data_IF_053037956584
#
_entry.id   IF_053037956584
#
_cell.length_a   1.000
_cell.length_b   1.000
_cell.length_c   1.000
_cell.angle_alpha   90.00
_cell.angle_beta   90.00
_cell.angle_gamma   90.00
#
_symmetry.space_group_name_H-M   'P 1'
#
loop_
_entity.id
_entity.type
_entity.pdbx_description
1 polymer ?
#
# COMPACT_ATOMS: atom_id res chain seq x y z
N UNK A 1 -1.13 19.21 -22.01
CA UNK A 1 -2.55 18.99 -21.19
C UNK A 1 -2.00 18.35 -19.58
N UNK A 2 -3.13 19.62 -18.56
CA UNK A 2 -2.67 19.60 -17.66
C UNK A 2 -2.86 18.06 -16.90
N UNK A 3 -2.28 16.71 -16.09
CA UNK A 3 -3.18 15.98 -15.52
C UNK A 3 -3.04 16.11 -13.85
N UNK A 4 -4.34 15.98 -13.74
CA UNK A 4 -5.26 16.05 -11.98
C UNK A 4 -5.06 14.85 -11.30
N UNK A 5 -4.08 14.65 -9.98
CA UNK A 5 -4.24 13.65 -9.31
C UNK A 5 -4.94 14.00 -7.93
N UNK A 6 -5.35 14.93 -7.64
CA UNK A 6 -6.67 14.87 -6.52
C UNK A 6 -7.10 16.37 -6.84
N UNK A 7 -8.33 16.82 -5.91
CA UNK A 7 -9.02 18.01 -5.91
C UNK A 7 -9.39 17.75 -4.07
N UNK A 8 -9.15 19.25 -3.78
CA UNK A 8 -9.44 19.39 -2.83
C UNK A 8 -11.14 19.95 -1.98
N UNK A 9 -11.51 20.20 -1.47
CA UNK A 9 -13.22 20.68 -1.42
C UNK A 9 -13.00 22.16 -1.38
N UNK A 10 -11.92 22.73 -1.38
CA UNK A 10 -11.39 23.86 -1.69
C UNK A 10 -11.45 24.71 -3.52
N UNK A 11 -11.70 23.74 -3.77
CA UNK A 11 -10.81 23.20 -5.32
C UNK A 11 -9.83 23.51 -5.77
N UNK A 12 -8.65 23.28 -4.97
CA UNK A 12 -7.77 23.11 -5.19
C UNK A 12 -6.90 22.23 -5.82
N UNK A 13 -6.26 22.14 -7.10
CA UNK A 13 -5.94 20.78 -7.63
C UNK A 13 -4.79 20.50 -7.70
N UNK A 14 -4.28 19.48 -7.19
CA UNK A 14 -2.74 18.63 -7.22
C UNK A 14 -2.24 17.85 -8.59
N UNK A 15 -1.23 18.67 -9.20
CA UNK A 15 -1.07 17.68 -10.36
C UNK A 15 -0.60 16.37 -10.55
N UNK A 16 -0.80 15.67 -11.14
CA UNK A 16 -0.74 14.24 -11.37
C UNK A 16 0.92 13.74 -10.84
N UNK A 17 1.47 14.77 -11.90
CA UNK A 17 3.62 14.59 -11.73
C UNK A 17 3.40 15.21 -10.45
N UNK A 18 3.04 15.97 -9.62
CA UNK A 18 3.73 16.38 -8.37
C UNK A 18 3.21 14.88 -7.49
N UNK A 19 2.16 14.68 -7.13
CA UNK A 19 1.05 13.81 -6.58
C UNK A 19 2.52 12.21 -6.66
N UNK A 20 2.50 11.78 -7.92
CA UNK A 20 3.86 10.84 -8.16
C UNK A 20 4.70 11.13 -7.71
N UNK A 21 5.55 12.05 -7.32
CA UNK A 21 7.14 12.77 -6.83
C UNK A 21 6.86 12.60 -5.84
N UNK A 22 5.89 13.37 -5.17
CA UNK A 22 5.75 13.33 -3.24
C UNK A 22 5.60 12.10 -3.14
N UNK A 23 4.63 10.81 -3.53
CA UNK A 23 4.58 9.54 -2.61
C UNK A 23 5.68 8.63 -3.19
N UNK A 24 6.48 8.86 -4.40
CA UNK A 24 7.68 8.68 -4.65
C UNK A 24 9.04 8.59 -3.17
N UNK A 25 8.69 10.06 -3.21
CA UNK A 25 9.60 10.41 -2.28
C UNK A 25 9.59 9.66 -1.10
N UNK A 26 8.27 10.42 -0.55
CA UNK A 26 8.41 9.43 0.90
C UNK A 26 7.87 8.02 1.10
N UNK A 27 7.85 7.23 -0.11
CA UNK A 27 8.28 5.88 0.04
C UNK A 27 9.83 5.44 0.07
N UNK A 28 10.55 6.28 -0.46
CA UNK A 28 11.79 6.02 -0.26
C UNK A 28 12.29 6.29 0.93
N UNK A 29 11.49 7.73 1.72
CA UNK A 29 12.04 7.47 2.87
C UNK A 29 11.59 6.80 4.04
N UNK A 30 10.36 6.01 3.74
CA UNK A 30 9.80 4.99 4.91
C UNK A 30 10.32 3.63 4.62
N UNK A 31 10.79 3.34 3.20
CA UNK A 31 11.81 2.26 3.47
C UNK A 31 13.12 2.33 3.95
N UNK A 32 13.39 0.88 4.42
CA UNK A 32 14.59 1.11 4.65
C UNK A 32 15.89 0.68 3.58
N UNK A 33 17.03 1.64 3.57
CA UNK A 33 18.07 1.72 2.70
C UNK A 33 18.36 0.80 1.38
N UNK A 34 18.09 -0.69 1.99
CA UNK A 34 18.16 -1.40 1.46
C UNK A 34 16.90 -2.12 -0.22
N UNK A 35 15.71 -0.98 0.60
CA UNK A 35 14.76 -1.30 -0.77
C UNK A 35 13.91 0.12 -0.91
N UNK A 36 14.75 1.01 -0.94
CA UNK A 36 14.39 2.25 -1.07
C UNK A 36 14.33 2.84 -2.53
N UNK A 37 15.14 1.99 -3.58
CA UNK A 37 14.94 2.28 -4.97
C UNK A 37 13.70 1.49 -5.51
N UNK A 38 13.56 0.73 -4.85
CA UNK A 38 12.15 -0.38 -5.27
C UNK A 38 10.92 0.26 -4.38
N UNK A 39 11.02 0.96 -3.36
CA UNK A 39 10.25 1.26 -2.67
C UNK A 39 9.35 2.97 -3.82
N UNK A 40 10.59 3.37 -3.86
CA UNK A 40 10.77 4.98 -4.48
C UNK A 40 9.95 4.92 -6.22
N UNK A 41 10.78 3.64 -6.70
CA UNK A 41 10.07 2.99 -7.85
C UNK A 41 8.37 2.71 -8.15
N UNK A 42 7.68 2.10 -6.77
CA UNK A 42 6.28 2.07 -7.01
C UNK A 42 5.66 3.17 -6.38
N UNK A 43 6.30 4.01 -5.37
CA UNK A 43 5.23 5.34 -5.16
C UNK A 43 5.04 5.78 -6.83
N UNK A 44 6.31 5.90 -7.47
CA UNK A 44 6.36 6.34 -9.14
C UNK A 44 5.48 6.00 -9.72
N UNK A 45 5.37 4.41 -10.00
CA UNK A 45 4.36 3.62 -11.08
C UNK A 45 2.76 3.49 -10.18
N UNK A 46 2.48 3.88 -9.68
CA UNK A 46 1.02 2.99 -8.69
C UNK A 46 -0.29 3.70 -9.22
N UNK A 47 -0.21 5.51 -9.87
CA UNK A 47 -1.42 5.95 -10.23
C UNK A 47 -1.12 6.38 -11.38
N UNK A 48 -0.24 5.85 -12.41
CA UNK A 48 -0.02 6.18 -13.88
C UNK A 48 -1.36 5.96 -14.39
N UNK A 49 -2.19 4.97 -14.09
CA UNK A 49 -3.52 5.11 -14.61
C UNK A 49 -4.62 6.22 -14.59
N UNK A 50 -4.25 6.97 -13.45
CA UNK A 50 -5.09 8.27 -13.47
C UNK A 50 -4.48 9.76 -15.18
N UNK A 51 -3.79 9.04 -15.74
CA UNK A 51 -3.66 9.71 -16.92
C UNK A 51 -4.57 9.33 -18.16
N UNK A 52 -5.50 8.09 -17.99
CA UNK A 52 -6.37 8.03 -18.84
C UNK A 52 -7.65 9.64 -18.95
N UNK A 53 -7.83 9.40 -20.24
CA UNK A 53 -9.01 10.28 -20.28
C UNK A 53 -10.16 10.53 -19.49
N UNK A 54 -10.68 9.18 -19.23
CA UNK A 54 -11.53 8.55 -18.12
C UNK A 54 -11.57 9.11 -17.11
N UNK A 55 -10.08 8.65 -16.28
CA UNK A 55 -10.02 9.59 -15.17
C UNK A 55 -10.26 11.35 -15.09
N UNK A 56 -9.19 11.83 -16.23
CA UNK A 56 -9.17 13.34 -15.82
C UNK A 56 -10.95 13.55 -16.32
N UNK A 57 -11.38 13.32 -17.12
CA UNK A 57 -13.12 13.87 -17.14
C UNK A 57 -13.57 13.92 -15.62
N UNK A 58 -13.62 12.36 -15.47
CA UNK A 58 -14.18 12.19 -13.67
C UNK A 58 -13.80 13.26 -12.81
N UNK A 59 -12.44 13.27 -12.34
CA UNK A 59 -11.85 14.16 -11.46
C UNK A 59 -12.11 15.94 -12.32
N UNK A 60 -12.56 16.38 -12.63
CA UNK A 60 -13.08 17.11 -13.47
C UNK A 60 -14.56 17.98 -13.67
N UNK A 61 -15.50 16.81 -12.82
CA UNK A 61 -16.77 16.95 -11.92
C UNK A 61 -17.85 16.08 -13.42
N UNK A 62 -17.03 14.94 -14.15
CA UNK A 62 -17.78 14.76 -14.88
C UNK A 62 -18.23 13.18 -14.39
N UNK A 63 -20.11 13.37 -14.20
CA UNK A 63 -20.49 12.14 -13.58
C UNK A 63 -20.60 10.41 -13.94
N UNK A 64 -20.60 9.49 -13.54
CA UNK A 64 -20.73 8.12 -13.43
C UNK A 64 -20.11 7.48 -14.73
N UNK A 65 -18.36 8.02 -14.59
CA UNK A 65 -17.30 7.38 -15.04
C UNK A 65 -16.96 6.36 -14.19
N UNK A 66 -17.16 5.02 -14.15
CA UNK A 66 -16.04 4.20 -13.65
C UNK A 66 -14.99 4.08 -14.08
N UNK A 67 -13.69 4.22 -13.42
CA UNK A 67 -12.37 4.02 -14.04
C UNK A 67 -11.74 3.59 -12.91
N UNK A 68 -10.99 2.25 -13.90
CA UNK A 68 -10.31 1.24 -12.81
C UNK A 68 -8.96 1.92 -13.68
N UNK A 69 -8.05 2.49 -12.37
CA UNK A 69 -6.97 3.13 -12.59
C UNK A 69 -5.76 2.78 -12.00
N UNK A 70 -5.67 1.76 -10.66
CA UNK A 70 -4.72 1.22 -9.96
C UNK A 70 -4.18 0.04 -10.90
N UNK A 71 -5.08 -1.13 -11.56
CA UNK A 71 -4.57 -1.56 -12.16
C UNK A 71 -3.01 -1.28 -13.54
N UNK A 72 -3.28 -0.44 -14.07
CA UNK A 72 -2.59 0.42 -14.93
C UNK A 72 -1.01 0.52 -14.12
N UNK A 73 -0.55 0.56 -13.32
CA UNK A 73 0.71 0.41 -12.92
C UNK A 73 1.33 -1.14 -13.06
N UNK A 74 0.39 -1.60 -12.31
CA UNK A 74 0.49 -2.92 -12.58
C UNK A 74 1.03 -3.50 -13.75
N UNK A 75 -0.05 -3.28 -14.60
CA UNK A 75 0.26 -3.61 -16.05
C UNK A 75 1.51 -3.41 -16.64
N UNK A 76 1.73 -1.86 -16.29
CA UNK A 76 3.32 -1.95 -16.49
C UNK A 76 4.47 -2.21 -16.09
N UNK A 77 4.44 -2.29 -15.14
CA UNK A 77 5.48 -3.04 -14.06
C UNK A 77 5.69 -4.65 -15.17
N UNK A 78 4.65 -5.74 -15.57
CA UNK A 78 4.48 -6.61 -15.94
C UNK A 78 5.54 -6.39 -17.48
N UNK A 79 5.19 -5.57 -18.00
CA UNK A 79 6.08 -5.24 -19.37
C UNK A 79 7.69 -5.64 -19.04
N UNK A 80 8.24 -5.29 -18.19
CA UNK A 80 9.52 -4.82 -17.78
C UNK A 80 10.13 -6.84 -17.99
N UNK A 81 11.48 -6.67 -18.06
CA UNK A 81 12.34 -7.80 -17.97
C UNK A 81 11.75 -8.73 -16.54
N UNK A 82 11.90 -9.71 -16.53
CA UNK A 82 11.61 -10.53 -15.29
C UNK A 82 12.92 -10.20 -14.12
N UNK A 83 12.17 -9.92 -12.52
CA UNK A 83 13.34 -9.06 -12.16
C UNK A 83 12.33 -9.88 -10.68
N UNK A 84 13.34 -10.02 -9.21
CA UNK A 84 12.38 -10.61 -8.36
C UNK A 84 11.70 -9.96 -7.67
N UNK A 85 11.48 -8.09 -7.92
CA UNK A 85 10.81 -7.53 -7.29
C UNK A 85 9.23 -7.19 -8.17
N UNK A 86 9.04 -7.91 -9.12
CA UNK A 86 7.94 -7.35 -10.01
C UNK A 86 7.16 -7.14 -9.29
N UNK A 87 6.37 -9.52 -8.98
CA UNK A 87 5.06 -9.66 -8.60
C UNK A 87 4.87 -8.82 -7.36
N UNK A 88 5.88 -8.46 -6.72
CA UNK A 88 5.57 -7.94 -4.97
C UNK A 88 4.71 -6.10 -5.83
N UNK A 89 5.52 -5.70 -6.85
CA UNK A 89 4.91 -4.68 -7.21
C UNK A 89 3.42 -4.60 -7.62
N UNK A 90 3.49 -5.66 -8.78
CA UNK A 90 2.18 -5.58 -9.25
C UNK A 90 0.78 -6.12 -7.97
N UNK A 91 1.05 -6.49 -6.81
CA UNK A 91 0.22 -6.49 -5.87
C UNK A 91 0.18 -5.37 -5.24
N UNK A 92 1.24 -4.59 -4.82
CA UNK A 92 1.31 -3.01 -4.01
C UNK A 92 0.16 -2.21 -4.94
N UNK A 93 0.55 -2.18 -6.14
CA UNK A 93 0.25 -1.37 -7.06
C UNK A 93 -1.43 -1.88 -7.23
N UNK A 94 -1.88 -2.99 -7.50
CA UNK A 94 -3.42 -3.39 -7.71
C UNK A 94 -4.01 -3.33 -6.03
N UNK A 95 -2.95 -3.05 -5.32
CA UNK A 95 -4.08 -3.20 -4.39
C UNK A 95 -3.91 -1.64 -3.12
N UNK A 96 -3.20 -0.98 -3.82
CA UNK A 96 -3.41 0.51 -2.26
C UNK A 96 -4.77 0.98 -2.30
N UNK A 97 -5.51 0.70 -2.87
CA UNK A 97 -7.04 1.42 -3.11
C UNK A 97 -7.74 0.61 -2.02
N UNK A 98 -7.73 -0.80 -1.95
CA UNK A 98 -8.68 -1.87 -1.91
C UNK A 98 -7.78 -2.82 -0.85
N UNK A 99 -6.71 -3.14 -0.62
CA UNK A 99 -5.90 -4.06 0.12
C UNK A 99 -5.15 -4.73 -1.28
N UNK A 100 -4.34 -5.35 -0.82
CA UNK A 100 -3.60 -6.36 -1.50
C UNK A 100 -4.74 -8.09 -1.73
N UNK A 101 -4.98 -7.82 -3.11
CA UNK A 101 -5.44 -9.10 -3.63
C UNK A 101 -5.22 -10.61 -3.50
N UNK A 102 -5.77 -11.26 -3.50
CA UNK A 102 -5.60 -12.96 -3.46
C UNK A 102 -4.78 -13.14 -4.50
N UNK A 103 -4.08 -14.07 -4.83
CA UNK A 103 -3.52 -13.96 -6.36
C UNK A 103 -4.27 -14.57 -7.67
N UNK A 104 -4.90 -15.24 -7.32
CA UNK A 104 -5.87 -16.30 -8.21
C UNK A 104 -5.15 -16.89 -8.98
N UNK A 105 -6.18 -17.55 -10.35
CA UNK A 105 -5.43 -18.94 -11.32
C UNK A 105 -5.88 -17.59 -12.45
N UNK A 106 -4.65 -18.55 -13.34
CA UNK A 106 -5.28 -18.24 -14.63
C UNK A 106 -6.89 -18.50 -15.27
N UNK A 107 -7.43 -19.22 -14.56
CA UNK A 107 -8.94 -19.46 -15.15
C UNK A 107 -9.60 -18.03 -14.84
N UNK A 108 -9.50 -17.37 -13.97
CA UNK A 108 -10.03 -16.24 -13.31
C UNK A 108 -10.59 -15.27 -14.71
N UNK A 109 -11.99 -14.76 -14.38
CA UNK A 109 -11.57 -13.51 -15.46
C UNK A 109 -11.80 -12.32 -15.03
N UNK A 110 -11.90 -11.47 -15.69
CA UNK A 110 -12.27 -9.95 -15.32
C UNK A 110 -12.49 -9.84 -14.55
N UNK A 111 -14.06 -10.23 -14.54
CA UNK A 111 -14.74 -9.98 -13.13
C UNK A 111 -14.25 -10.24 -11.76
N UNK A 112 -13.46 -11.44 -11.65
CA UNK A 112 -13.08 -11.85 -10.22
C UNK A 112 -11.65 -10.71 -9.92
N UNK A 113 -12.17 -10.52 -8.48
CA UNK A 113 -11.31 -9.53 -7.85
C UNK A 113 -9.39 -9.77 -7.46
N UNK A 114 -9.58 -10.73 -8.19
CA UNK A 114 -8.36 -11.51 -7.70
C UNK A 114 -7.19 -11.09 -8.41
N UNK A 115 -5.74 -10.69 -8.03
CA UNK A 115 -4.55 -9.92 -9.33
C UNK A 115 -4.60 -10.51 -10.18
N UNK A 116 -5.15 -12.13 -10.78
CA UNK A 116 -5.15 -12.27 -12.05
C UNK A 116 -6.14 -12.17 -12.67
N UNK A 117 -7.71 -11.96 -12.38
CA UNK A 117 -8.73 -11.28 -13.22
C UNK A 117 -8.08 -10.15 -13.13
N UNK A 118 -7.88 -9.08 -12.07
CA UNK A 118 -7.90 -7.30 -12.27
C UNK A 118 -6.93 -7.24 -13.52
N UNK A 119 -5.72 -8.14 -13.43
CA UNK A 119 -4.87 -7.96 -14.43
C UNK A 119 -5.35 -8.43 -16.21
N UNK A 120 -6.37 -8.99 -16.37
CA UNK A 120 -7.53 -8.66 -17.72
C UNK A 120 -8.02 -7.91 -17.64
N UNK A 121 -8.62 -6.88 -17.09
CA UNK A 121 -9.57 -5.90 -17.22
C UNK A 121 -9.16 -4.94 -18.12
N UNK A 122 -10.17 -4.49 -18.64
CA UNK A 122 -9.66 -3.49 -19.83
C UNK A 122 -9.27 -2.11 -19.28
N UNK A 123 -8.14 -1.24 -19.42
CA UNK A 123 -7.68 0.03 -18.93
C UNK A 123 -8.32 0.84 -19.71
N UNK A 124 -8.14 2.04 -20.00
CA UNK A 124 -8.26 3.88 -20.83
C UNK A 124 -6.88 3.41 -21.20
N UNK A 125 -6.16 4.09 -22.45
CA UNK A 125 -4.99 4.63 -22.82
C UNK A 125 -4.22 5.49 -21.44
N UNK A 126 -3.16 5.64 -20.81
CA UNK A 126 -2.17 5.93 -19.82
C UNK A 126 -1.37 6.14 -20.20
N UNK A 127 -0.97 5.87 -21.88
CA UNK A 127 0.39 6.31 -22.25
C UNK A 127 1.53 7.70 -22.05
N UNK A 128 0.19 8.48 -21.94
CA UNK A 128 0.63 10.00 -21.71
C UNK A 128 1.37 10.13 -20.93
N UNK A 129 1.45 9.29 -19.79
CA UNK A 129 2.56 9.69 -18.96
C UNK A 129 3.35 9.48 -18.89
N UNK A 130 4.76 8.86 -19.92
CA UNK A 130 5.50 8.95 -20.51
C UNK A 130 6.41 10.10 -21.29
N UNK A 131 5.53 11.05 -21.21
CA UNK A 131 5.70 12.54 -21.33
C UNK A 131 5.86 12.97 -19.99
N UNK A 132 5.77 12.83 -18.78
CA UNK A 132 6.49 13.61 -18.13
C UNK A 132 7.12 12.57 -16.46
N UNK A 133 6.67 10.83 -16.73
CA UNK A 133 7.26 10.28 -15.89
C UNK A 133 7.92 9.18 -16.59
N UNK A 134 9.14 9.48 -16.29
CA UNK A 134 10.36 8.47 -16.18
C UNK A 134 10.75 7.39 -16.11
N UNK A 135 10.22 6.33 -16.08
CA UNK A 135 10.25 5.05 -14.95
C UNK A 135 11.82 4.40 -15.55
N UNK A 136 12.63 4.43 -14.67
CA UNK A 136 14.22 3.77 -14.03
C UNK A 136 13.66 2.50 -13.44
N UNK A 137 14.33 1.24 -14.31
CA UNK A 137 13.50 0.19 -12.90
C UNK A 137 14.74 -0.20 -11.83
N UNK A 138 14.98 -0.18 -11.00
CA UNK A 138 15.47 -0.27 -10.00
C UNK A 138 16.48 -1.29 -10.44
N UNK A 139 17.59 -1.58 -9.97
CA UNK A 139 18.48 -2.80 -10.02
C UNK A 139 18.11 -3.96 -8.70
N UNK A 140 18.31 -4.89 -9.87
CA UNK A 140 17.52 -6.57 -8.76
C UNK A 140 18.73 -7.34 -7.90
N UNK A 141 19.19 -6.47 -6.98
CA UNK A 141 19.73 -7.32 -5.39
C UNK A 141 18.59 -8.51 -4.59
N UNK A 142 18.03 -8.65 -5.00
CA UNK A 142 16.86 -9.27 -4.25
C UNK A 142 17.26 -10.88 -4.39
N UNK A 143 17.86 -11.18 -5.22
CA UNK A 143 18.08 -12.25 -6.24
C UNK A 143 18.12 -13.34 -4.98
N UNK A 144 19.52 -13.20 -4.32
CA UNK A 144 20.01 -13.73 -3.27
C UNK A 144 19.05 -13.83 -1.87
N UNK A 145 17.85 -12.53 -1.80
CA UNK A 145 17.55 -12.80 -1.20
C UNK A 145 16.40 -14.28 -1.19
N UNK A 146 16.13 -14.82 -2.22
CA UNK A 146 14.97 -15.48 -2.63
C UNK A 146 15.69 -16.82 -3.27
N UNK A 147 17.24 -16.57 -2.76
CA UNK A 147 17.68 -18.03 -3.28
C UNK A 147 17.87 -19.18 -1.94
N UNK A 148 16.43 -19.75 -2.20
CA UNK A 148 16.50 -20.60 -0.78
C UNK A 148 16.17 -21.97 -1.31
N UNK A 149 16.58 -23.26 -0.74
CA UNK A 149 15.87 -24.35 -1.48
C UNK A 149 14.91 -24.60 -1.01
N UNK A 150 14.50 -24.28 0.27
CA UNK A 150 13.09 -24.63 0.76
C UNK A 150 12.19 -23.27 0.04
N UNK A 151 10.85 -23.71 -0.68
CA UNK A 151 9.59 -22.82 -1.33
C UNK A 151 8.19 -22.63 -0.37
N UNK A 152 8.28 -22.85 0.61
CA UNK A 152 7.99 -22.23 1.73
C UNK A 152 8.37 -20.82 2.45
N UNK A 153 9.56 -21.03 2.56
CA UNK A 153 10.59 -20.05 2.85
C UNK A 153 10.79 -19.11 1.73
N UNK A 154 10.65 -19.08 0.69
CA UNK A 154 10.72 -18.37 -0.39
C UNK A 154 8.92 -17.81 -0.55
N UNK A 155 7.69 -18.33 -0.25
CA UNK A 155 6.46 -17.98 -0.57
C UNK A 155 6.64 -16.82 0.84
N UNK A 156 6.98 -17.09 2.14
CA UNK A 156 6.96 -16.47 3.16
C UNK A 156 7.76 -15.10 3.20
N UNK A 157 9.31 -14.74 2.37
CA UNK A 157 9.73 -14.16 2.10
C UNK A 157 8.67 -12.81 1.33
N UNK A 158 8.33 -13.62 0.02
CA UNK A 158 7.37 -12.72 -1.07
C UNK A 158 6.53 -12.15 -0.40
N UNK A 159 5.74 -13.08 0.53
CA UNK A 159 4.63 -12.43 1.40
C UNK A 159 4.99 -11.56 2.36
N UNK A 160 6.25 -11.43 3.15
CA UNK A 160 6.74 -10.21 3.93
C UNK A 160 7.40 -9.01 3.36
N UNK A 161 8.00 -9.03 2.12
CA UNK A 161 8.06 -7.90 1.95
C UNK A 161 7.45 -7.08 0.99
N UNK A 162 6.55 -8.16 0.13
CA UNK A 162 5.27 -7.61 -0.46
C UNK A 162 4.16 -6.81 0.42
N UNK A 163 3.44 -7.16 1.59
CA UNK A 163 3.19 -6.45 2.64
C UNK A 163 4.17 -4.80 3.18
N UNK A 164 5.09 -5.35 3.22
CA UNK A 164 6.25 -4.19 3.41
C UNK A 164 6.65 -3.07 2.75
N UNK A 165 6.59 -3.66 1.49
CA UNK A 165 6.30 -2.38 0.29
C UNK A 165 4.83 -1.86 0.49
N UNK A 166 4.27 -2.68 0.34
CA UNK A 166 2.42 -1.95 0.67
C UNK A 166 2.38 -1.37 1.34
N UNK A 167 2.87 -1.32 3.11
CA UNK A 167 2.89 -0.59 3.91
C UNK A 167 3.64 0.77 3.45
N UNK A 168 4.73 0.68 2.94
CA UNK A 168 5.40 2.09 2.57
C UNK A 168 4.60 2.99 1.33
N UNK A 169 3.91 2.71 0.40
CA UNK A 169 3.17 2.85 -0.42
C UNK A 169 1.98 3.94 0.24
N UNK A 170 0.79 2.94 0.81
CA UNK A 170 -0.16 3.43 1.41
C UNK A 170 -0.35 4.52 2.42
N UNK A 171 1.08 4.62 3.18
CA UNK A 171 1.67 5.50 4.19
C UNK A 171 1.77 7.08 3.29
N UNK A 172 2.65 6.21 2.57
CA UNK A 172 3.13 7.81 1.52
C UNK A 172 2.22 8.14 0.88
N UNK A 173 1.16 7.43 -0.14
CA UNK A 173 0.21 8.06 -0.80
C UNK A 173 -1.23 8.66 0.23
N UNK A 174 -1.03 8.02 1.13
CA UNK A 174 -2.34 9.10 2.41
C UNK A 174 -1.34 10.29 2.78
N UNK A 175 -0.40 10.29 2.70
CA UNK A 175 0.33 11.43 3.47
C UNK A 175 0.73 11.93 2.54
N UNK A 176 1.28 11.99 1.24
CA UNK A 176 0.94 13.17 0.22
C UNK A 176 -0.14 13.55 0.19
N UNK A 177 -1.43 12.84 -0.08
CA UNK A 177 -2.75 13.08 -0.20
C UNK A 177 -3.10 14.50 0.70
N UNK A 178 -2.89 14.07 2.13
CA UNK A 178 -2.95 15.00 3.43
C UNK A 178 -2.73 16.03 3.18
N UNK A 179 -1.25 16.20 3.12
CA UNK A 179 -0.33 17.40 2.84
C UNK A 179 -0.67 18.60 1.89
N UNK A 180 -1.76 18.15 0.80
CA UNK A 180 -2.42 18.60 -0.19
C UNK A 180 -3.72 19.04 0.28
N UNK A 181 -4.75 17.65 0.72
CA UNK A 181 -5.95 18.14 1.05
C UNK A 181 -5.87 19.30 2.34
N UNK A 182 -5.24 19.11 3.27
CA UNK A 182 -4.83 19.90 5.15
C UNK A 182 -3.76 19.91 5.20
N UNK A 183 -3.25 21.04 4.40
CA UNK A 183 -1.54 21.62 4.43
C UNK A 183 -1.24 21.57 6.07
N UNK A 184 -1.86 22.03 6.81
CA UNK A 184 -1.33 22.03 8.49
C UNK A 184 -1.74 21.07 9.19
N UNK A 185 -1.92 19.85 8.56
CA UNK A 185 -1.89 18.87 9.89
C UNK A 185 -0.79 18.67 10.60
N UNK A 186 -0.92 18.58 11.79
CA UNK A 186 0.88 18.53 12.48
C UNK A 186 0.72 17.29 13.10
N UNK A 187 1.84 16.81 12.28
CA UNK A 187 1.51 14.89 12.88
C UNK A 187 3.13 15.12 13.66
N UNK A 188 3.01 14.24 14.62
CA UNK A 188 3.80 13.98 15.81
C UNK A 188 3.36 15.16 17.24
N UNK A 189 2.41 15.01 17.39
CA UNK A 189 2.26 15.19 18.71
C UNK A 189 2.28 14.30 19.58
N UNK A 190 3.24 14.77 20.32
CA UNK A 190 4.32 13.98 22.00
C UNK A 190 2.81 13.21 22.36
N UNK A 191 2.22 12.22 22.09
CA UNK A 191 0.98 11.81 22.45
C UNK A 191 1.74 10.65 23.44
N UNK A 192 0.44 11.17 24.99
CA UNK A 192 0.87 10.11 26.05
C UNK A 192 0.09 8.51 26.06
N UNK A 193 0.87 8.16 25.57
CA UNK A 193 1.03 7.08 24.99
C UNK A 193 -0.02 5.87 26.17
N UNK A 194 0.37 6.26 27.15
CA UNK A 194 -0.17 5.83 28.81
C UNK A 194 -1.28 6.19 29.08
N UNK A 195 -2.01 7.28 28.47
CA UNK A 195 -3.38 7.61 28.44
C UNK A 195 -4.27 7.22 27.15
N UNK A 196 -3.73 7.17 26.18
CA UNK A 196 -4.29 6.65 25.12
C UNK A 196 -4.30 5.00 25.45
N UNK A 197 -3.31 4.15 25.73
CA UNK A 197 -3.49 2.77 26.59
C UNK A 197 -5.00 2.75 27.48
N UNK A 198 -4.74 3.87 28.74
CA UNK A 198 -5.71 3.61 29.25
C UNK A 198 -7.44 3.56 29.25
N UNK A 199 -7.46 4.32 27.78
CA UNK A 199 -8.63 4.81 27.20
C UNK A 199 -9.19 3.72 26.47
N UNK A 200 -8.15 3.27 25.34
CA UNK A 200 -8.20 1.63 25.14
C UNK A 200 -8.72 0.42 25.72
N UNK A 201 -7.89 0.35 27.09
CA UNK A 201 -8.64 -0.48 28.43
C UNK A 201 -9.74 -0.42 27.79
N UNK A 202 -10.06 1.10 28.73
CA UNK A 202 -11.74 1.26 29.19
C UNK A 202 -12.56 0.81 27.98
N UNK A 203 -12.39 1.48 27.03
CA UNK A 203 -13.70 0.95 26.02
C UNK A 203 -13.63 -0.82 25.74
N UNK A 204 -11.97 -1.42 25.77
CA UNK A 204 -12.39 -2.74 25.74
C UNK A 204 -13.22 -3.32 26.72
N UNK A 205 -12.90 -2.92 28.20
CA UNK A 205 -13.78 -3.48 29.24
C UNK A 205 -15.48 -2.88 29.15
N UNK A 206 -15.77 -1.63 28.39
CA UNK A 206 -16.55 -1.44 28.17
C UNK A 206 -18.01 -2.58 27.21
N UNK A 207 -17.15 -3.10 26.55
CA UNK A 207 -17.69 -4.17 26.12
C UNK A 207 -18.77 -5.17 26.55
N UNK A 208 -19.30 -5.47 26.33
CA UNK A 208 -21.03 -6.62 27.14
C UNK A 208 -20.73 -7.51 26.05
N UNK A 209 -20.30 -8.78 26.82
CA UNK A 209 -19.95 -10.45 26.37
C UNK A 209 -21.45 -10.71 26.24
N UNK A 210 -22.28 -11.09 25.16
CA UNK A 210 -23.50 -11.27 24.73
C UNK A 210 -23.82 -12.69 24.32
N UNK A 211 -22.40 -12.83 23.74
CA UNK A 211 -22.98 -14.08 22.65
C UNK A 211 -20.76 -14.91 22.88
N UNK A 212 -20.78 -16.25 22.21
CA UNK A 212 -19.94 -17.12 22.58
C UNK A 212 -18.74 -16.38 21.63
N UNK A 213 -19.15 -15.73 20.48
CA UNK A 213 -17.78 -15.33 19.40
C UNK A 213 -17.51 -13.92 20.31
N UNK A 214 -18.33 -13.25 21.03
CA UNK A 214 -17.61 -11.91 21.86
C UNK A 214 -16.21 -13.15 22.77
N UNK A 215 -17.22 -13.64 23.48
CA UNK A 215 -16.52 -14.86 24.77
C UNK A 215 -15.38 -15.31 23.85
N UNK A 216 -14.82 -15.72 23.18
CA UNK A 216 -14.17 -16.29 22.03
C UNK A 216 -13.29 -15.02 21.93
N UNK A 217 -13.51 -13.92 21.52
CA UNK A 217 -12.67 -12.66 21.48
C UNK A 217 -11.75 -12.39 22.63
N UNK A 218 -12.57 -11.94 23.48
CA UNK A 218 -12.34 -11.63 24.67
C UNK A 218 -10.81 -12.84 25.34
N UNK A 219 -10.82 -13.96 25.31
CA UNK A 219 -10.49 -15.14 25.83
C UNK A 219 -8.71 -14.78 24.84
N UNK A 220 -8.79 -14.73 23.40
CA UNK A 220 -7.70 -14.44 22.47
C UNK A 220 -6.97 -12.96 22.91
N UNK A 221 -8.09 -12.06 23.10
CA UNK A 221 -7.51 -10.49 23.83
C UNK A 221 -6.59 -10.90 24.80
N UNK A 222 -6.92 -11.33 25.72
CA UNK A 222 -5.98 -11.57 26.90
C UNK A 222 -5.03 -12.49 27.02
N UNK A 223 -4.86 -13.47 25.84
CA UNK A 223 -4.21 -14.36 25.88
C UNK A 223 -2.77 -13.59 24.95
N UNK A 224 -3.31 -12.89 24.28
CA UNK A 224 -2.36 -12.09 23.31
C UNK A 224 -1.70 -11.16 24.68
N UNK A 225 -2.25 -10.54 25.52
CA UNK A 225 -1.81 -9.53 26.20
C UNK A 225 -1.27 -10.41 27.43
N UNK A 226 -1.41 -11.21 27.83
CA UNK A 226 -0.08 -12.13 28.59
C UNK A 226 1.03 -12.72 27.54
N UNK A 227 0.87 -13.11 26.70
CA UNK A 227 1.84 -13.21 25.61
C UNK A 227 2.60 -12.62 25.59
N UNK A 228 2.36 -10.97 25.36
CA UNK A 228 3.32 -9.89 25.68
C UNK A 228 3.66 -9.39 26.95
N UNK A 229 3.61 -9.97 27.79
CA UNK A 229 3.96 -9.62 28.98
C UNK A 229 4.97 -10.55 29.65
N UNK A 230 4.54 -11.92 29.01
CA UNK A 230 5.90 -12.59 29.15
C UNK A 230 7.23 -12.74 28.41
N UNK A 231 6.97 -12.31 26.91
CA UNK A 231 8.04 -12.23 26.08
C UNK A 231 8.60 -10.45 26.68
N UNK A 232 8.43 -9.60 26.70
CA UNK A 232 9.34 -8.53 28.11
C UNK A 232 9.97 -8.73 28.81
N UNK A 233 9.14 -9.49 29.89
CA UNK A 233 9.81 -10.08 31.06
C UNK A 233 11.06 -11.21 30.72
N UNK A 234 10.40 -12.36 29.94
CA UNK A 234 12.02 -12.61 29.48
C UNK A 234 13.23 -12.11 28.83
N UNK A 235 13.06 -10.80 27.84
CA UNK A 235 14.00 -10.00 27.50
C UNK A 235 14.80 -9.11 28.48
N UNK A 236 14.27 -8.79 29.63
CA UNK A 236 13.94 -8.09 31.03
C UNK A 236 15.53 -8.65 31.39
N UNK A 237 15.21 -10.05 31.58
CA UNK A 237 15.52 -11.26 32.64
C UNK A 237 16.96 -12.18 31.96
N UNK A 238 17.58 -11.93 30.67
CA UNK A 238 18.12 -11.92 29.80
C UNK A 238 19.10 -11.04 29.74
N UNK A 239 18.97 -9.66 30.20
CA UNK A 239 20.58 -8.77 30.11
C UNK A 239 20.41 -8.22 32.40
N UNK A 240 20.07 -9.30 32.50
CA UNK A 240 21.23 -9.19 34.45
C UNK A 240 21.87 -10.47 34.13
#
# INVERSE_FOLDING_TARGET
>A
MEYIGHTSDDGRKQLLLDHLNGTSKLCRENANEFWADIAEFVGKIHDIGKYTSGFQKRINGAENIRVEHAICGAKEVAKAPPKSYVPMIEYCVAGHHSGLPDGGTKVDGEEDSTLHGRMKRKTGDYSAYENEVKLEYPKDNLRELFDVSNQREIIERYSFFTRYLFSCLTDADFIDTERFVTPNTDRGMDGDFQKAYEKVCEKLNSFKIETKLQESRSIIQEQVYNAKLQSAASELGSRM
#
